data_IF_488499455041
#
_entry.id   IF_488499455041
#
_cell.length_a   1.000
_cell.length_b   1.000
_cell.length_c   1.000
_cell.angle_alpha   90.00
_cell.angle_beta   90.00
_cell.angle_gamma   90.00
#
_symmetry.space_group_name_H-M   'P 1'
#
loop_
_entity.id
_entity.type
_entity.pdbx_description
1 polymer ?
#
# COMPACT_ATOMS: atom_id res chain seq x y z
N UNK A 1 -2.99 -1.85 13.19
CA UNK A 1 -1.46 -1.20 13.69
C UNK A 1 -2.32 0.25 12.92
N UNK A 2 -1.95 1.11 13.68
CA UNK A 2 -2.65 2.94 13.50
C UNK A 2 -1.28 3.20 12.57
N UNK A 3 -1.79 3.75 11.36
CA UNK A 3 -1.66 4.44 10.47
C UNK A 3 -1.28 5.91 10.58
N UNK A 4 0.15 6.64 10.50
CA UNK A 4 0.46 7.50 10.28
C UNK A 4 -0.03 8.49 9.55
N UNK A 5 -0.52 8.00 7.82
CA UNK A 5 -0.49 8.54 6.63
C UNK A 5 -0.63 7.42 5.70
N UNK A 6 -1.99 7.97 5.09
CA UNK A 6 -2.16 7.11 3.69
C UNK A 6 -1.83 7.99 2.47
N UNK A 7 -0.63 7.08 1.66
CA UNK A 7 0.24 7.98 0.59
C UNK A 7 -0.63 7.46 -0.54
N UNK A 8 -1.44 8.05 -1.70
CA UNK A 8 -1.95 7.74 -2.80
C UNK A 8 -1.28 8.96 -4.09
N UNK A 9 -1.03 8.14 -5.03
CA UNK A 9 -1.23 8.57 -6.56
C UNK A 9 -2.15 9.22 -6.78
N UNK A 10 -1.85 10.55 -7.19
CA UNK A 10 -3.16 11.61 -7.39
C UNK A 10 -3.72 11.32 -9.14
N UNK A 11 -2.75 10.97 -9.74
CA UNK A 11 -2.70 10.42 -11.46
C UNK A 11 -3.60 9.59 -11.25
N UNK A 12 -3.95 8.49 -11.10
CA UNK A 12 -3.87 7.19 -11.03
C UNK A 12 -5.96 6.67 -10.57
N UNK A 13 -6.35 6.48 -11.45
CA UNK A 13 -8.11 6.15 -10.72
C UNK A 13 -8.27 5.15 -9.56
N UNK A 14 -7.19 3.91 -9.20
CA UNK A 14 -7.20 3.50 -8.12
C UNK A 14 -6.49 3.78 -7.45
N UNK A 15 -5.99 4.73 -7.20
CA UNK A 15 -5.13 5.39 -6.33
C UNK A 15 -5.93 6.21 -5.44
N UNK A 16 -7.07 6.84 -6.33
CA UNK A 16 -8.05 8.33 -6.07
C UNK A 16 -9.10 6.72 -5.08
N UNK A 17 -9.66 5.99 -5.73
CA UNK A 17 -10.54 5.28 -5.04
C UNK A 17 -10.08 4.37 -3.43
N UNK A 18 -8.49 4.39 -3.62
CA UNK A 18 -8.04 3.70 -2.54
C UNK A 18 -8.20 5.03 -1.45
N UNK A 19 -7.70 6.20 -1.63
CA UNK A 19 -7.83 6.97 -0.97
C UNK A 19 -8.95 8.26 -0.33
N UNK A 20 -9.61 7.84 -1.36
CA UNK A 20 -11.46 8.11 -0.57
C UNK A 20 -12.06 6.94 0.29
N UNK A 21 -11.54 5.67 -0.13
CA UNK A 21 -12.11 4.30 1.18
C UNK A 21 -11.26 4.71 2.29
N UNK A 22 -10.08 5.44 2.38
CA UNK A 22 -9.31 5.24 3.31
C UNK A 22 -9.30 6.53 4.01
N UNK A 23 -9.86 7.72 3.30
CA UNK A 23 -10.53 8.88 4.03
C UNK A 23 -12.03 8.73 4.84
N UNK A 24 -12.86 8.06 4.09
CA UNK A 24 -14.22 7.43 4.85
C UNK A 24 -13.81 6.46 5.81
N UNK A 25 -12.71 6.10 6.15
CA UNK A 25 -11.98 4.52 7.32
C UNK A 25 -11.55 5.72 8.41
N UNK A 26 -11.49 6.75 8.15
CA UNK A 26 -11.22 7.85 8.96
C UNK A 26 -9.59 7.76 9.22
N UNK A 27 -8.61 7.67 8.28
CA UNK A 27 -7.03 7.93 7.58
C UNK A 27 -6.93 8.97 7.54
N UNK A 28 -5.74 9.85 7.85
CA UNK A 28 -4.96 10.87 7.15
C UNK A 28 -4.34 10.30 5.62
N UNK A 29 -4.90 11.52 4.57
CA UNK A 29 -4.51 11.02 3.17
C UNK A 29 -3.68 11.91 2.41
N UNK A 30 -2.82 11.33 1.66
CA UNK A 30 -1.54 12.83 1.32
C UNK A 30 -1.61 12.08 -0.43
N UNK A 31 -1.86 13.13 -0.85
CA UNK A 31 -1.68 12.83 -2.87
C UNK A 31 -0.63 13.45 -3.07
N UNK A 32 0.34 12.63 -4.05
CA UNK A 32 1.55 12.66 -4.79
C UNK A 32 1.07 12.17 -6.21
N UNK A 33 2.25 13.01 -6.91
CA UNK A 33 2.25 12.91 -8.47
C UNK A 33 3.31 12.07 -9.24
N UNK A 34 3.59 11.17 -8.56
CA UNK A 34 4.86 9.77 -9.28
C UNK A 34 6.19 10.44 -8.14
N UNK A 35 6.20 11.36 -7.21
CA UNK A 35 7.11 11.77 -6.68
C UNK A 35 6.95 12.26 -5.33
N UNK A 36 7.38 11.59 -4.62
CA UNK A 36 7.47 11.93 -2.82
C UNK A 36 8.44 12.22 -2.06
N UNK A 37 9.38 13.38 -3.04
CA UNK A 37 10.50 13.89 -2.52
C UNK A 37 9.58 15.12 -1.33
N UNK A 38 8.72 16.12 -1.89
CA UNK A 38 8.05 16.76 -1.19
C UNK A 38 7.55 16.36 0.54
N UNK A 39 6.58 14.95 0.58
CA UNK A 39 6.37 13.99 1.78
C UNK A 39 7.55 13.87 2.25
N UNK A 40 8.62 13.89 1.70
CA UNK A 40 9.72 12.95 2.81
C UNK A 40 10.11 14.29 3.65
N UNK A 41 10.61 14.97 2.90
CA UNK A 41 11.56 16.55 3.15
C UNK A 41 10.78 17.18 4.25
N UNK A 42 9.47 17.25 3.87
CA UNK A 42 8.59 18.17 4.78
C UNK A 42 7.66 17.32 5.83
N UNK A 43 7.52 16.17 6.03
CA UNK A 43 6.74 15.73 6.93
C UNK A 43 7.50 14.43 7.42
N UNK A 44 7.83 13.11 6.40
CA UNK A 44 8.12 12.09 6.99
C UNK A 44 9.65 11.50 7.82
N UNK A 45 10.66 12.98 7.03
CA UNK A 45 12.05 12.90 7.53
C UNK A 45 12.24 13.39 9.12
N UNK A 46 11.04 14.44 9.82
CA UNK A 46 11.25 14.82 10.50
C UNK A 46 10.43 13.98 11.54
N UNK A 47 9.58 13.27 11.33
CA UNK A 47 8.26 12.37 11.97
C UNK A 47 9.23 11.31 12.52
N UNK A 48 9.90 10.70 11.51
CA UNK A 48 10.75 9.40 11.24
C UNK A 48 11.65 9.48 12.37
N UNK A 49 12.59 10.61 12.14
CA UNK A 49 13.42 10.80 13.19
C UNK A 49 13.13 11.20 14.57
N UNK A 50 12.07 11.45 14.82
CA UNK A 50 11.43 11.82 16.64
C UNK A 50 10.65 10.36 16.68
N UNK A 51 10.23 9.77 16.04
CA UNK A 51 9.46 8.50 16.36
C UNK A 51 8.52 7.47 15.38
N UNK A 52 9.58 6.68 14.67
CA UNK A 52 9.15 5.78 13.52
C UNK A 52 7.49 5.38 13.98
N UNK A 53 7.07 5.83 12.96
CA UNK A 53 5.70 5.48 12.63
C UNK A 53 5.07 5.24 11.28
N UNK A 54 3.96 3.90 11.02
CA UNK A 54 3.69 3.25 9.93
C UNK A 54 3.00 3.95 8.87
N UNK A 55 3.46 4.04 8.23
CA UNK A 55 2.67 4.45 6.75
C UNK A 55 1.62 3.38 5.66
N UNK A 56 1.18 4.03 4.42
CA UNK A 56 0.69 2.99 4.22
C UNK A 56 0.57 3.50 2.50
N UNK A 57 0.37 2.76 1.43
CA UNK A 57 0.24 3.65 0.41
C UNK A 57 -0.52 2.62 -0.91
N UNK A 58 -0.91 3.24 -1.53
CA UNK A 58 -1.17 2.99 -3.13
C UNK A 58 -0.34 3.32 -4.32
N UNK A 59 0.81 3.06 -4.88
CA UNK A 59 1.28 4.32 -5.58
C UNK A 59 2.29 3.24 -7.18
N UNK A 60 2.50 3.89 -7.66
CA UNK A 60 3.38 3.37 -9.19
C UNK A 60 4.67 2.58 -8.23
N UNK A 61 5.93 2.02 -8.95
CA UNK A 61 7.34 1.51 -8.27
C UNK A 61 8.23 2.87 -7.48
N UNK A 62 7.96 3.58 -8.29
CA UNK A 62 9.09 4.79 -7.82
C UNK A 62 8.94 5.20 -6.37
N UNK A 63 7.63 6.03 -6.32
CA UNK A 63 7.89 6.14 -5.03
C UNK A 63 7.95 4.70 -3.77
N UNK A 64 7.54 4.04 -3.91
CA UNK A 64 7.60 2.88 -2.93
C UNK A 64 8.81 1.91 -2.69
N UNK A 65 9.98 2.47 -3.77
CA UNK A 65 11.18 2.24 -4.06
C UNK A 65 12.11 2.85 -3.02
N UNK A 66 12.05 4.50 -3.54
CA UNK A 66 12.59 5.41 -2.45
C UNK A 66 12.14 5.50 -1.20
N UNK A 67 10.76 4.94 -0.82
CA UNK A 67 10.32 5.26 0.61
C UNK A 67 11.07 3.78 1.60
N UNK A 68 11.09 2.56 0.51
CA UNK A 68 11.60 1.47 1.49
C UNK A 68 13.25 1.70 1.49
N UNK A 69 13.74 2.54 0.92
CA UNK A 69 15.40 2.64 1.26
C UNK A 69 14.98 3.63 1.77
N UNK A 70 14.72 4.27 2.31
CA UNK A 70 14.81 5.71 3.50
C UNK A 70 13.75 5.42 4.27
N UNK A 71 12.88 4.16 4.63
CA UNK A 71 12.74 3.63 6.01
C UNK A 71 13.46 2.18 6.55
N UNK A 72 14.45 1.67 5.83
CA UNK A 72 16.24 0.94 6.17
C UNK A 72 16.61 1.88 7.42
N UNK A 73 17.24 3.04 7.01
CA UNK A 73 17.60 4.29 7.68
C UNK A 73 16.79 4.00 9.08
N UNK A 74 15.79 4.23 9.05
CA UNK A 74 14.70 4.30 10.67
C UNK A 74 14.40 3.39 11.49
N UNK A 75 15.06 2.08 10.70
CA UNK A 75 14.68 1.02 11.44
C UNK A 75 13.06 0.60 10.85
N UNK A 76 12.49 0.79 10.13
CA UNK A 76 10.75 0.40 9.46
C UNK A 76 11.33 -0.49 8.06
N UNK A 77 10.55 -1.07 7.71
CA UNK A 77 10.58 -2.20 6.73
C UNK A 77 9.53 -1.94 6.19
N UNK A 78 9.34 -2.91 4.90
CA UNK A 78 7.70 -2.84 3.86
C UNK A 78 7.49 -4.08 5.04
N UNK A 79 6.14 -4.25 5.31
CA UNK A 79 5.73 -5.93 6.05
C UNK A 79 4.91 -5.83 5.60
N UNK A 80 4.06 -5.20 4.66
CA UNK A 80 3.00 -5.97 3.63
C UNK A 80 3.19 -5.21 2.17
N UNK A 81 3.31 -6.27 1.07
CA UNK A 81 2.74 -5.42 -0.20
C UNK A 81 1.87 -6.81 -0.94
N UNK A 82 1.25 -5.53 -2.33
CA UNK A 82 0.58 -6.01 -3.55
C UNK A 82 0.85 -6.02 -4.26
N UNK A 83 1.56 -6.09 -5.43
CA UNK A 83 1.61 -6.08 -6.81
C UNK A 83 0.90 -6.04 -7.18
N UNK A 84 -0.06 -5.15 -7.90
CA UNK A 84 -1.20 -5.20 -9.07
C UNK A 84 -1.18 -4.75 -10.26
N UNK A 85 -0.92 -6.55 -11.40
CA UNK A 85 -0.69 -6.17 -12.37
C UNK A 85 -2.03 -6.54 -13.13
N UNK A 86 -2.44 -5.44 -14.51
CA UNK A 86 -3.67 -5.81 -14.87
C UNK A 86 -2.87 -6.74 -16.46
N UNK A 87 -3.92 -7.36 -16.25
CA UNK A 87 -3.33 -8.34 -17.60
C UNK A 87 -4.05 -8.32 -19.23
N UNK A 88 -3.46 -8.88 -19.85
CA UNK A 88 -3.96 -8.68 -21.51
C UNK A 88 -5.69 -8.97 -21.83
N UNK A 89 -5.86 -9.63 -21.12
CA UNK A 89 -7.74 -10.09 -20.98
C UNK A 89 -8.71 -9.31 -19.99
N UNK A 90 -7.44 -7.84 -19.15
CA UNK A 90 -8.39 -6.95 -18.37
C UNK A 90 -8.78 -7.45 -17.24
N UNK A 91 -8.14 -8.99 -16.73
CA UNK A 91 -8.08 -9.06 -15.55
C UNK A 91 -7.20 -8.45 -14.99
N UNK A 92 -6.76 -8.88 -13.46
CA UNK A 92 -5.91 -7.81 -12.52
C UNK A 92 -5.10 -9.33 -11.65
N UNK A 93 -4.19 -8.88 -11.24
CA UNK A 93 -3.44 -10.26 -10.65
C UNK A 93 -2.86 -9.10 -9.51
N UNK A 94 -3.21 -10.06 -8.46
CA UNK A 94 -3.00 -9.33 -7.30
C UNK A 94 -1.59 -10.40 -6.85
N UNK A 95 -0.25 -9.87 -6.27
CA UNK A 95 0.95 -11.04 -6.05
C UNK A 95 0.93 -9.81 -4.59
N UNK A 96 0.84 -11.07 -3.49
CA UNK A 96 0.88 -10.55 -2.03
C UNK A 96 1.82 -11.44 -1.51
N UNK A 97 2.36 -10.06 -0.53
CA UNK A 97 3.56 -10.52 0.29
C UNK A 97 3.17 -9.93 1.64
N UNK A 98 3.22 -10.82 2.48
CA UNK A 98 3.08 -10.37 4.28
C UNK A 98 2.74 -11.42 4.89
N UNK A 99 1.78 -11.04 6.21
CA UNK A 99 1.70 -11.83 7.07
C UNK A 99 0.60 -13.00 6.74
N UNK A 100 0.62 -14.21 7.14
CA UNK A 100 -0.10 -15.13 6.72
C UNK A 100 -1.85 -14.73 6.88
N UNK A 101 -1.85 -13.79 8.11
CA UNK A 101 -3.32 -13.09 8.47
C UNK A 101 -4.09 -12.68 7.43
N UNK A 102 -3.05 -11.46 6.75
CA UNK A 102 -3.34 -10.78 5.46
C UNK A 102 -3.55 -11.25 4.36
N UNK A 103 -3.03 -12.28 3.78
CA UNK A 103 -3.11 -13.21 2.62
C UNK A 103 -4.47 -14.23 2.71
N UNK A 104 -4.77 -14.42 3.89
CA UNK A 104 -5.84 -15.07 3.97
C UNK A 104 -7.66 -13.54 3.63
N UNK A 105 -6.86 -12.40 4.29
CA UNK A 105 -8.02 -11.70 4.14
C UNK A 105 -7.93 -11.28 2.53
N UNK A 106 -6.99 -11.09 2.23
CA UNK A 106 -6.62 -10.36 0.72
C UNK A 106 -7.19 -11.80 -0.22
N UNK A 107 -7.90 -12.61 -0.27
CA UNK A 107 -8.44 -13.88 -1.17
C UNK A 107 -9.88 -13.18 -1.37
N UNK A 108 -10.40 -12.09 -0.69
CA UNK A 108 -11.64 -11.63 -1.09
C UNK A 108 -11.59 -10.66 -2.30
N UNK A 109 -10.08 -10.51 -3.17
CA UNK A 109 -9.89 -9.82 -4.11
C UNK A 109 -9.94 -10.68 -5.30
N UNK A 110 -10.47 -12.10 -5.45
CA UNK A 110 -10.65 -12.56 -6.48
C UNK A 110 -12.12 -12.39 -6.89
N UNK A 111 -13.16 -11.71 -5.86
CA UNK A 111 -14.50 -11.35 -6.25
C UNK A 111 -14.53 -9.61 -6.59
N UNK A 112 -13.61 -9.02 -6.23
CA UNK A 112 -13.87 -7.60 -5.85
C UNK A 112 -13.39 -6.93 -7.47
N UNK A 113 -14.85 -6.02 -7.45
CA UNK A 113 -14.08 -5.51 -9.01
C UNK A 113 -13.46 -3.83 -8.06
N UNK A 114 -14.10 -3.35 -7.11
CA UNK A 114 -13.43 -2.25 -6.46
C UNK A 114 -11.79 -2.74 -5.72
N UNK A 115 -10.76 -3.45 -6.05
CA UNK A 115 -9.94 -4.02 -4.99
C UNK A 115 -9.26 -2.99 -4.69
N UNK A 116 -9.03 -1.43 -5.26
CA UNK A 116 -8.35 -0.38 -4.91
C UNK A 116 -9.17 -0.02 -3.31
N UNK A 117 -10.50 -0.07 -2.97
CA UNK A 117 -11.14 0.22 -1.83
C UNK A 117 -11.04 -0.67 -1.05
N UNK A 118 -10.97 -1.98 -1.26
CA UNK A 118 -10.61 -3.17 -0.48
C UNK A 118 -9.20 -3.31 -0.10
N UNK A 119 -8.37 -3.07 -0.43
CA UNK A 119 -6.85 -2.51 -0.65
C UNK A 119 -7.18 -1.17 0.84
N UNK A 120 -7.82 -0.53 0.90
CA UNK A 120 -7.90 0.24 1.98
C UNK A 120 -8.24 0.00 3.00
N UNK A 121 -8.75 -0.70 2.75
CA UNK A 121 -9.29 -1.85 4.30
C UNK A 121 -8.40 -2.34 5.17
N UNK A 122 -7.55 -3.56 3.67
CA UNK A 122 -6.84 -4.57 4.05
C UNK A 122 -5.61 -3.69 4.79
N UNK A 123 -5.33 -2.46 4.01
CA UNK A 123 -3.59 -2.05 4.84
C UNK A 123 -4.37 -1.76 6.10
N UNK A 124 -5.28 -0.97 6.27
CA UNK A 124 -5.99 -0.32 7.83
C UNK A 124 -6.30 -1.89 8.55
N UNK A 125 -5.91 -2.76 8.45
CA UNK A 125 -6.33 -4.06 9.34
C UNK A 125 -5.12 -4.89 9.32
N UNK A 126 -3.83 -4.05 8.99
CA UNK A 126 -2.32 -4.64 8.90
C UNK A 126 -2.15 -5.28 10.44
N UNK A 127 -1.49 -5.91 10.96
CA UNK A 127 -1.13 -6.19 12.16
C UNK A 127 0.28 -5.92 12.76
N UNK A 128 0.26 -5.23 13.44
CA UNK A 128 1.57 -4.70 14.15
C UNK A 128 2.77 -5.35 14.47
N UNK A 129 1.86 -7.40 14.82
CA UNK A 129 2.70 -7.98 15.16
C UNK A 129 4.04 -8.67 13.92
N UNK A 130 5.06 -8.82 14.18
CA UNK A 130 6.09 -9.10 13.24
C UNK A 130 5.82 -11.07 13.01
N UNK A 131 5.73 -11.23 12.12
CA UNK A 131 5.39 -12.68 11.43
C UNK A 131 6.26 -12.93 10.37
N UNK A 132 5.77 -14.48 10.04
CA UNK A 132 6.47 -14.69 9.19
C UNK A 132 5.83 -14.21 7.68
N UNK A 133 6.73 -13.39 6.47
CA UNK A 133 6.31 -13.22 5.48
C UNK A 133 5.80 -14.57 4.58
N UNK A 134 4.85 -14.50 3.87
CA UNK A 134 4.27 -15.39 2.92
C UNK A 134 3.77 -15.10 1.91
N UNK A 135 4.16 -15.99 0.94
CA UNK A 135 3.32 -15.18 -0.43
C UNK A 135 1.88 -15.74 -0.77
N UNK A 136 1.11 -15.65 -1.82
CA UNK A 136 0.06 -15.93 -2.88
C UNK A 136 0.15 -14.88 -4.19
N UNK A 137 -0.52 -15.70 -4.68
CA UNK A 137 -1.19 -14.50 -5.91
C UNK A 137 -2.63 -14.96 -6.13
N UNK A 138 -3.51 -13.89 -6.60
CA UNK A 138 -4.94 -13.81 -6.70
C UNK A 138 -5.76 -13.07 -7.96
N UNK A 139 -6.39 -13.41 -8.64
CA UNK A 139 -6.38 -13.23 -9.96
C UNK A 139 -8.17 -12.73 -9.55
N UNK A 140 -8.37 -11.29 -9.67
CA UNK A 140 -9.32 -10.55 -9.76
C UNK A 140 -10.57 -10.18 -11.23
N UNK A 141 -11.34 -10.06 -11.03
CA UNK A 141 -12.38 -9.56 -12.07
C UNK A 141 -11.98 -8.61 -13.14
N UNK A 142 -11.98 -8.08 -14.59
CA UNK A 142 -12.04 -7.43 -15.04
C UNK A 142 -12.66 -5.91 -14.39
N UNK A 143 -11.56 -5.05 -14.21
CA UNK A 143 -11.29 -3.94 -13.93
C UNK A 143 -10.70 -2.53 -14.02
N UNK A 144 -9.77 -2.50 -15.25
CA UNK A 144 -9.19 -1.26 -15.51
C UNK A 144 -9.91 -0.30 -15.97
N UNK A 145 -9.25 1.14 -15.67
CA UNK A 145 -9.60 1.86 -15.94
C UNK A 145 -8.74 2.76 -16.40
N UNK A 146 -9.29 3.54 -17.62
CA UNK A 146 -8.29 4.40 -18.62
C UNK A 146 -7.17 5.39 -18.17
N UNK A 147 -7.20 5.78 -16.89
CA UNK A 147 -6.00 6.24 -16.44
C UNK A 147 -4.53 5.57 -15.52
N UNK A 148 -5.38 4.08 -15.47
CA UNK A 148 -4.41 2.93 -14.61
C UNK A 148 -3.13 2.89 -15.59
N UNK A 149 -1.96 2.46 -15.17
CA UNK A 149 -0.79 2.21 -15.01
C UNK A 149 -0.82 0.36 -15.07
N UNK A 150 -0.47 -0.37 -15.62
CA UNK A 150 -0.51 -1.56 -16.30
C UNK A 150 0.22 -2.59 -14.42
N UNK A 151 0.78 -1.42 -13.69
CA UNK A 151 1.34 -2.23 -12.48
C UNK A 151 1.44 -1.02 -11.35
N UNK A 152 0.50 -0.86 -10.55
CA UNK A 152 0.52 -0.83 -9.36
C UNK A 152 0.66 -1.17 -7.80
N UNK A 153 1.03 -1.10 -7.25
CA UNK A 153 1.84 -1.32 -5.78
C UNK A 153 1.09 -0.94 -4.63
N UNK A 154 0.61 -1.54 -3.56
CA UNK A 154 -0.22 -1.33 -2.25
C UNK A 154 0.68 -1.92 -1.20
N UNK A 155 1.19 -0.92 -0.18
CA UNK A 155 2.10 -1.52 0.98
C UNK A 155 1.82 -0.80 2.12
N UNK A 156 2.57 -1.93 3.04
CA UNK A 156 2.63 -0.77 4.78
C UNK A 156 4.11 -1.02 4.65
N UNK A 157 4.52 0.29 5.36
CA UNK A 157 5.56 0.49 5.70
C UNK A 157 5.37 0.34 7.66
N UNK A 158 6.25 -0.28 8.34
CA UNK A 158 6.31 -0.52 9.79
C UNK A 158 7.16 -0.24 10.51
N UNK A 159 7.17 -0.42 11.52
CA UNK A 159 8.55 0.22 12.52
C UNK A 159 8.92 -1.73 13.10
N UNK A 160 10.05 -2.21 12.72
CA UNK A 160 10.73 -3.73 13.19
C UNK A 160 10.93 -3.79 14.52
N UNK A 161 10.01 -4.41 15.35
CA UNK A 161 10.75 -4.01 17.16
C UNK A 161 11.68 -5.57 17.07
N UNK A 162 12.54 -5.25 17.60
CA UNK A 162 13.44 -6.31 18.16
C UNK A 162 12.61 -7.09 19.04
N UNK A 163 12.45 -8.18 19.13
CA UNK A 163 11.92 -9.06 19.79
C UNK A 163 12.88 -9.10 20.91
#
# INVERSE_FOLDING_TARGET
MPLYKVVFDERFSASRAFAEEAERLGQSVHGIKGDMTDLWYHDLHARWTEEPAAIAGLTAHGPIFCLERLAWDHRMRVVFRVDHRYRQDGSIEHAISGPSSMLRRATALSDEINWSSEMANLVARCPATRSQTSQSNVIGPTAKRTDDPEHLISWVIAPVHRA
#
